data_IF_050473616738
#
_entry.id   IF_050473616738
#
_cell.length_a   1.000
_cell.length_b   1.000
_cell.length_c   1.000
_cell.angle_alpha   90.00
_cell.angle_beta   90.00
_cell.angle_gamma   90.00
#
_symmetry.space_group_name_H-M   'P 1'
#
loop_
_entity.id
_entity.type
_entity.pdbx_description
1 polymer ?
#
# COMPACT_ATOMS: atom_id res chain seq x y z
N UNK A 1 -13.54 5.90 -5.22
CA UNK A 1 -12.78 4.11 -5.13
C UNK A 1 -13.71 3.32 -5.72
N UNK A 2 -13.30 2.20 -6.02
CA UNK A 2 -13.49 1.05 -6.78
C UNK A 2 -12.74 -0.29 -6.50
N UNK A 3 -12.80 -1.51 -5.90
CA UNK A 3 -12.55 -2.31 -5.47
C UNK A 3 -12.65 -3.47 -6.39
N UNK A 4 -11.43 -4.15 -7.27
CA UNK A 4 -11.32 -4.79 -7.89
C UNK A 4 -11.07 -6.46 -7.13
N UNK A 5 -10.87 -6.42 -5.70
CA UNK A 5 -10.54 -7.66 -5.34
C UNK A 5 -9.10 -8.56 -5.40
N UNK A 6 -9.04 -9.39 -6.25
CA UNK A 6 -8.12 -10.42 -6.19
C UNK A 6 -8.08 -10.64 -7.29
N UNK A 7 -6.61 -10.31 -7.69
CA UNK A 7 -6.22 -10.07 -9.35
C UNK A 7 -4.98 -11.23 -9.60
N UNK A 8 -4.61 -11.56 -11.14
CA UNK A 8 -3.39 -12.30 -10.91
C UNK A 8 -2.90 -10.93 -12.56
N UNK A 9 -1.74 -11.63 -12.75
CA UNK A 9 -0.46 -11.22 -13.54
C UNK A 9 0.61 -11.53 -13.93
N UNK A 10 0.75 -12.07 -15.21
CA UNK A 10 2.63 -12.58 -15.54
C UNK A 10 3.27 -11.79 -14.87
N UNK A 11 3.20 -10.61 -15.08
CA UNK A 11 4.27 -9.62 -14.56
C UNK A 11 3.52 -8.88 -13.04
N UNK A 12 5.05 -8.47 -12.40
CA UNK A 12 4.68 -8.38 -11.18
C UNK A 12 3.99 -6.72 -11.58
N UNK A 13 2.94 -6.21 -10.37
CA UNK A 13 2.62 -5.11 -10.99
C UNK A 13 3.33 -4.20 -9.64
N UNK A 14 3.26 -2.61 -10.55
CA UNK A 14 3.69 -1.64 -8.88
C UNK A 14 2.50 -1.51 -7.94
N UNK A 15 3.23 -1.30 -6.98
CA UNK A 15 1.83 -1.04 -5.79
C UNK A 15 1.64 -0.10 -5.75
N UNK A 16 1.93 1.29 -6.79
CA UNK A 16 0.68 2.12 -7.34
C UNK A 16 1.26 2.45 -8.48
N UNK A 17 0.18 2.62 -9.15
CA UNK A 17 0.06 3.14 -10.26
C UNK A 17 -0.30 4.77 -10.68
N UNK A 18 -0.05 5.55 -11.01
CA UNK A 18 -0.71 6.77 -11.74
C UNK A 18 -0.62 6.62 -13.25
N UNK A 19 -2.05 6.60 -13.29
CA UNK A 19 -2.63 7.08 -15.07
C UNK A 19 -2.92 8.60 -15.20
N UNK A 20 -3.52 8.67 -16.20
CA UNK A 20 -3.63 10.35 -16.79
C UNK A 20 -4.66 10.74 -15.52
N UNK A 21 -5.59 9.54 -15.25
CA UNK A 21 -7.18 10.52 -14.71
C UNK A 21 -7.12 9.39 -13.43
N UNK A 22 -6.89 8.48 -12.92
CA UNK A 22 -6.89 7.51 -11.88
C UNK A 22 -5.20 6.76 -11.75
N UNK A 23 -5.64 6.63 -10.14
CA UNK A 23 -4.74 5.40 -9.27
C UNK A 23 -4.95 4.35 -8.83
N UNK A 24 -3.89 3.24 -8.85
CA UNK A 24 -4.41 2.25 -8.81
C UNK A 24 -3.50 2.01 -8.05
N UNK A 25 -3.68 1.05 -6.88
CA UNK A 25 -3.01 0.42 -5.44
C UNK A 25 -2.93 -1.20 -5.31
N UNK A 26 -2.03 -1.65 -6.01
CA UNK A 26 -2.05 -3.12 -5.45
C UNK A 26 -1.60 -3.10 -4.32
N UNK A 27 -1.92 -4.07 -3.11
CA UNK A 27 -1.35 -4.79 -2.15
C UNK A 27 -1.48 -6.01 -2.10
N UNK A 28 -0.56 -6.53 -1.30
CA UNK A 28 -0.79 -8.22 -0.74
C UNK A 28 -0.10 -8.75 -2.02
N UNK A 29 0.82 -8.25 -2.87
CA UNK A 29 1.56 -9.09 -3.86
C UNK A 29 2.18 -10.17 -3.45
N UNK A 30 2.19 -11.50 -4.10
CA UNK A 30 2.95 -12.39 -3.99
C UNK A 30 3.09 -13.26 -4.88
N UNK A 31 3.92 -13.94 -5.16
CA UNK A 31 4.10 -14.67 -6.17
C UNK A 31 4.23 -15.92 -6.62
N UNK A 32 2.95 -16.80 -6.91
CA UNK A 32 2.48 -17.84 -7.30
C UNK A 32 2.38 -18.83 -8.36
N UNK A 33 2.31 -20.47 -8.03
CA UNK A 33 2.35 -21.06 -9.11
C UNK A 33 1.24 -21.64 -9.75
N UNK A 34 0.81 -21.60 -10.73
CA UNK A 34 -0.01 -21.47 -11.97
C UNK A 34 0.05 -22.97 -12.49
N UNK A 35 -0.65 -23.93 -12.66
CA UNK A 35 -0.51 -24.74 -13.99
C UNK A 35 -1.57 -24.96 -14.84
N UNK A 36 -0.62 -24.68 -16.24
CA UNK A 36 -1.55 -24.55 -17.29
C UNK A 36 -1.09 -25.20 -18.34
N UNK A 37 -2.13 -25.85 -18.82
CA UNK A 37 -1.68 -27.12 -20.30
C UNK A 37 -0.63 -27.71 -19.21
N UNK A 38 -0.81 -28.91 -18.53
CA UNK A 38 0.41 -29.07 -17.67
C UNK A 38 1.65 -28.69 -17.42
N UNK A 39 1.86 -27.37 -17.44
CA UNK A 39 3.18 -26.47 -17.50
C UNK A 39 3.34 -25.57 -16.32
N UNK A 40 3.99 -25.23 -15.07
CA UNK A 40 3.81 -24.95 -14.33
C UNK A 40 4.35 -23.28 -14.38
N UNK A 41 3.47 -22.14 -14.24
CA UNK A 41 3.82 -21.14 -14.78
C UNK A 41 3.69 -19.77 -13.55
N UNK A 42 5.08 -18.89 -13.58
CA UNK A 42 4.95 -18.18 -12.17
C UNK A 42 4.03 -16.90 -12.41
N UNK A 43 3.17 -16.82 -11.73
CA UNK A 43 2.18 -15.42 -11.72
C UNK A 43 2.28 -14.91 -10.84
N UNK A 44 1.76 -13.38 -10.26
CA UNK A 44 1.49 -12.73 -9.39
C UNK A 44 -0.09 -12.59 -9.08
N UNK A 45 -0.06 -12.98 -7.37
CA UNK A 45 -1.51 -12.46 -7.36
C UNK A 45 -1.28 -11.38 -5.95
N UNK A 46 -2.50 -10.22 -6.10
CA UNK A 46 -2.42 -9.37 -5.64
C UNK A 46 -4.02 -8.85 -5.28
N UNK A 47 -4.35 -7.71 -4.08
CA UNK A 47 -5.18 -7.20 -4.03
C UNK A 47 -5.53 -6.21 -5.38
N UNK A 48 -6.38 -5.36 -5.55
CA UNK A 48 -6.50 -4.26 -6.80
C UNK A 48 -7.33 -3.18 -6.12
N UNK A 49 -7.05 -1.94 -5.88
CA UNK A 49 -7.88 -0.94 -5.76
C UNK A 49 -7.84 0.30 -6.80
N UNK A 50 -8.59 0.84 -7.35
CA UNK A 50 -8.96 2.58 -7.69
C UNK A 50 -9.48 3.04 -7.08
N UNK A 51 -8.60 4.48 -7.08
CA UNK A 51 -8.92 5.92 -6.66
C UNK A 51 -8.90 6.75 -7.56
N UNK A 52 -9.43 7.99 -7.73
CA UNK A 52 -9.78 9.18 -7.96
C UNK A 52 -8.41 9.74 -7.43
N UNK A 53 -7.65 10.72 -8.38
CA UNK A 53 -6.57 11.37 -8.16
C UNK A 53 -7.00 11.96 -6.83
N UNK A 54 -8.04 12.45 -6.67
CA UNK A 54 -8.51 13.77 -5.18
C UNK A 54 -8.66 12.94 -4.14
N UNK A 55 -8.85 11.58 -4.10
CA UNK A 55 -9.20 10.70 -2.85
C UNK A 55 -8.20 10.11 -2.80
N UNK A 56 -7.15 9.72 -3.69
CA UNK A 56 -6.26 9.42 -3.13
C UNK A 56 -4.97 10.17 -2.33
N UNK A 57 -4.94 11.23 -3.13
CA UNK A 57 -4.53 12.53 -2.76
C UNK A 57 -4.73 12.81 -1.20
N UNK A 58 -6.10 12.83 -1.09
CA UNK A 58 -6.68 13.22 0.30
C UNK A 58 -6.40 12.32 1.44
N UNK A 59 -6.63 10.92 1.23
CA UNK A 59 -5.48 9.69 1.68
C UNK A 59 -4.54 9.83 2.12
N UNK A 60 -3.78 10.06 1.50
CA UNK A 60 -1.70 10.41 1.43
C UNK A 60 -1.88 11.32 2.76
N UNK A 61 -2.58 12.80 2.40
CA UNK A 61 -2.23 14.33 3.26
C UNK A 61 -2.96 13.41 4.99
N UNK A 62 -4.34 12.81 4.90
CA UNK A 62 -4.49 12.42 6.10
C UNK A 62 -3.76 11.35 6.74
N UNK A 63 -2.61 10.47 6.04
CA UNK A 63 -1.82 9.38 6.78
C UNK A 63 -0.42 10.22 6.91
N UNK A 64 -0.48 11.14 6.32
CA UNK A 64 0.73 11.63 6.54
C UNK A 64 0.75 12.82 7.97
N UNK A 65 -0.75 13.10 8.11
CA UNK A 65 -1.14 14.18 9.28
C UNK A 65 -0.88 13.26 10.21
N UNK A 66 -1.79 12.27 10.16
CA UNK A 66 -1.47 11.29 11.89
C UNK A 66 -0.33 10.68 11.89
N UNK A 67 1.04 10.43 10.39
CA UNK A 67 2.02 9.82 11.58
C UNK A 67 2.94 11.26 11.83
N UNK A 68 2.95 12.03 11.19
CA UNK A 68 3.38 13.25 11.54
C UNK A 68 3.23 13.65 13.39
N UNK A 69 2.26 13.43 13.57
CA UNK A 69 1.56 13.50 14.62
C UNK A 69 2.06 12.07 15.95
N UNK A 70 1.83 11.34 15.43
CA UNK A 70 2.66 9.87 16.07
C UNK A 70 4.08 10.04 16.06
N UNK A 71 4.61 10.76 15.79
CA UNK A 71 6.38 10.87 15.49
C UNK A 71 6.45 12.23 16.35
N UNK A 72 5.82 13.07 16.77
CA UNK A 72 5.92 14.23 17.76
C UNK A 72 5.50 13.16 18.59
N UNK A 73 4.25 12.60 19.03
CA UNK A 73 4.01 12.49 20.21
C UNK A 73 5.01 11.05 20.72
N UNK A 74 5.45 10.75 20.19
CA UNK A 74 6.88 9.08 20.54
C UNK A 74 8.03 10.05 20.74
N UNK A 75 8.38 11.39 20.52
CA UNK A 75 9.31 12.00 20.61
C UNK A 75 8.88 12.67 22.00
N UNK A 76 8.09 13.16 22.28
CA UNK A 76 7.99 13.70 23.64
C UNK A 76 7.60 13.15 24.86
N UNK A 77 7.31 11.67 24.87
CA UNK A 77 7.38 10.48 25.28
C UNK A 77 8.93 10.20 25.98
N UNK A 78 9.89 9.84 24.67
CA UNK A 78 11.13 9.54 24.61
C UNK A 78 11.78 10.77 25.57
N UNK A 79 11.21 12.17 25.46
CA UNK A 79 11.34 13.30 26.08
C UNK A 79 11.67 12.48 27.68
N UNK A 80 10.38 12.63 28.21
CA UNK A 80 9.71 11.98 29.42
C UNK A 80 10.33 11.06 30.17
N UNK A 81 10.75 10.03 29.18
CA UNK A 81 11.50 9.21 30.41
C UNK A 81 12.86 9.24 30.18
N UNK A 82 13.57 10.11 29.08
CA UNK A 82 14.70 10.84 29.73
C UNK A 82 15.09 11.34 30.25
N UNK A 83 13.69 12.52 30.92
CA UNK A 83 13.84 12.96 31.79
C UNK A 83 13.69 11.96 33.56
N UNK A 84 12.82 11.43 33.56
CA UNK A 84 12.92 10.36 34.48
C UNK A 84 13.81 9.60 34.94
N UNK A 85 15.10 9.15 34.41
CA UNK A 85 16.31 8.55 34.06
C UNK A 85 17.36 9.74 34.98
N UNK A 86 17.27 10.64 35.02
CA UNK A 86 18.09 11.59 35.35
C UNK A 86 18.11 12.00 36.91
#
# INVERSE_FOLDING_TARGET
>A
MKNYGLQRSAVEPKAVEITESKVFVATDIEQVTVTMDEQEVQEYQFNLVEYDKDEYIKIISEKNEELEQQMTDTQLALCDVYEMLA
#
